data_IF_262529536738
#
_entry.id   IF_262529536738
#
_cell.length_a   1.000
_cell.length_b   1.000
_cell.length_c   1.000
_cell.angle_alpha   90.00
_cell.angle_beta   90.00
_cell.angle_gamma   90.00
#
_symmetry.space_group_name_H-M   'P 1'
#
loop_
_entity.id
_entity.type
_entity.pdbx_description
1 polymer ?
#
# COMPACT_ATOMS: atom_id res chain seq x y z
N UNK A 1 12.55 22.44 30.65
CA UNK A 1 12.24 21.19 29.51
C UNK A 1 13.10 21.31 28.18
N UNK A 2 13.99 19.75 28.29
CA UNK A 2 15.37 20.30 28.04
C UNK A 2 14.65 20.38 26.16
N UNK A 3 15.21 21.04 25.36
CA UNK A 3 15.17 21.26 24.05
C UNK A 3 15.43 20.67 23.04
N UNK A 4 15.83 19.66 22.86
CA UNK A 4 16.65 18.81 21.89
C UNK A 4 15.43 17.77 21.24
N UNK A 5 14.87 18.18 20.56
CA UNK A 5 13.79 17.76 19.59
C UNK A 5 14.49 16.63 18.86
N UNK A 6 14.12 15.47 18.29
CA UNK A 6 15.05 14.71 17.56
C UNK A 6 14.09 14.34 16.74
N UNK A 7 14.64 13.92 15.75
CA UNK A 7 13.50 13.10 14.30
C UNK A 7 12.49 11.92 15.06
N UNK A 8 11.43 11.52 15.01
CA UNK A 8 10.70 10.37 15.66
C UNK A 8 11.71 9.35 14.71
N UNK A 9 11.39 8.23 14.80
CA UNK A 9 11.79 6.70 14.14
C UNK A 9 11.38 6.50 13.09
N UNK A 10 10.11 7.01 12.39
CA UNK A 10 9.67 6.94 11.01
C UNK A 10 10.59 7.72 10.29
N UNK A 11 10.54 9.16 10.69
CA UNK A 11 11.02 10.06 10.31
C UNK A 11 12.86 10.06 9.89
N UNK A 12 13.05 9.24 10.88
CA UNK A 12 15.15 8.72 10.26
C UNK A 12 14.78 7.76 9.36
N UNK A 13 13.61 6.15 9.21
CA UNK A 13 13.31 5.87 8.82
C UNK A 13 13.41 5.98 6.96
N UNK A 14 12.89 6.98 7.10
CA UNK A 14 12.33 7.60 5.25
C UNK A 14 13.63 8.98 5.28
N UNK A 15 14.50 9.18 5.65
CA UNK A 15 15.55 9.76 5.25
C UNK A 15 16.37 9.57 4.11
N UNK A 16 16.53 10.82 3.21
CA UNK A 16 17.11 10.79 1.71
C UNK A 16 16.01 11.61 0.92
N UNK A 17 16.66 11.18 -0.21
CA UNK A 17 15.58 11.70 -1.26
C UNK A 17 14.39 10.14 -2.37
N UNK A 18 13.23 10.18 -2.21
CA UNK A 18 12.63 9.11 -2.82
C UNK A 18 11.82 9.55 -3.92
N UNK A 19 12.15 8.55 -4.60
CA UNK A 19 11.83 8.52 -6.01
C UNK A 19 10.75 7.74 -6.51
N UNK A 20 9.21 7.97 -7.09
CA UNK A 20 8.44 7.13 -7.80
C UNK A 20 7.92 7.61 -8.76
N UNK A 21 7.19 7.18 -9.72
CA UNK A 21 6.11 7.08 -10.86
C UNK A 21 4.43 6.76 -10.07
N UNK A 22 3.78 6.96 -9.22
CA UNK A 22 2.79 6.62 -8.69
C UNK A 22 1.87 6.25 -10.52
N UNK A 23 1.19 5.64 -10.19
CA UNK A 23 0.22 5.27 -11.33
C UNK A 23 -1.43 5.72 -10.75
N UNK A 24 -1.64 6.99 -11.43
CA UNK A 24 -3.29 7.11 -11.31
C UNK A 24 -3.93 6.62 -12.09
N UNK A 25 -5.15 6.38 -11.02
CA UNK A 25 -6.91 5.64 -11.48
C UNK A 25 -8.04 6.45 -11.50
N UNK A 26 -9.00 6.93 -12.40
CA UNK A 26 -10.04 6.30 -11.65
C UNK A 26 -10.66 6.12 -10.82
N UNK A 27 -11.91 6.59 -10.25
CA UNK A 27 -12.95 5.91 -9.59
C UNK A 27 -13.22 4.46 -10.06
N UNK A 28 -13.53 4.12 -11.02
CA UNK A 28 -13.79 3.01 -11.38
C UNK A 28 -12.02 2.08 -11.57
N UNK A 29 -11.04 2.31 -11.63
CA UNK A 29 -9.96 1.83 -11.70
C UNK A 29 -9.64 1.91 -12.82
N UNK A 30 -10.23 2.36 -13.59
CA UNK A 30 -9.16 3.01 -15.20
C UNK A 30 -7.99 3.62 -14.83
N UNK A 31 -6.84 3.10 -15.68
CA UNK A 31 -5.60 3.68 -15.09
C UNK A 31 -5.11 4.99 -15.91
N UNK A 32 -5.47 5.67 -15.96
CA UNK A 32 -5.63 7.34 -16.96
C UNK A 32 -3.73 8.41 -16.86
N UNK A 33 -2.51 7.62 -15.95
CA UNK A 33 -1.54 8.39 -15.92
C UNK A 33 -0.87 8.23 -15.25
N UNK A 34 -0.15 8.80 -14.83
CA UNK A 34 1.30 8.48 -13.77
C UNK A 34 1.43 10.20 -12.95
N UNK A 35 2.13 10.20 -11.88
CA UNK A 35 2.69 11.57 -11.02
C UNK A 35 4.04 11.20 -11.01
N UNK A 36 4.91 11.60 -11.13
CA UNK A 36 6.56 11.68 -11.32
C UNK A 36 6.76 12.57 -10.09
N UNK A 37 6.80 11.83 -9.37
CA UNK A 37 7.47 12.01 -7.96
C UNK A 37 8.77 12.46 -7.10
N UNK A 38 9.75 13.03 -6.86
CA UNK A 38 10.48 13.24 -6.15
C UNK A 38 10.41 14.02 -4.77
N UNK A 39 10.50 13.60 -3.48
CA UNK A 39 10.20 14.14 -2.03
C UNK A 39 11.21 13.80 -1.13
N UNK A 40 11.47 14.36 -0.50
CA UNK A 40 12.49 14.35 0.98
C UNK A 40 12.02 14.99 2.08
N UNK A 41 12.25 14.42 3.25
CA UNK A 41 11.95 15.06 4.73
C UNK A 41 12.98 15.47 5.14
N UNK A 42 13.46 16.79 5.86
CA UNK A 42 14.44 17.56 6.26
C UNK A 42 14.26 17.53 7.70
N UNK A 43 14.96 17.40 8.53
CA UNK A 43 14.92 17.80 9.76
C UNK A 43 16.43 19.01 10.18
N UNK A 44 15.77 20.40 10.39
CA UNK A 44 16.83 21.76 10.36
C UNK A 44 16.83 22.43 11.64
N UNK A 45 17.35 22.72 12.65
CA UNK A 45 16.76 23.47 13.39
C UNK A 45 15.62 23.04 14.24
N UNK A 46 15.62 21.69 14.70
CA UNK A 46 14.05 21.00 15.54
C UNK A 46 13.23 20.86 14.90
N UNK A 47 12.78 21.33 13.22
CA UNK A 47 11.87 21.34 12.76
C UNK A 47 11.86 20.09 11.65
N UNK A 48 10.82 19.33 11.28
CA UNK A 48 10.91 18.58 9.66
C UNK A 48 9.95 19.55 8.88
N UNK A 49 10.64 19.78 7.61
CA UNK A 49 10.02 19.98 7.01
C UNK A 49 9.95 18.87 5.37
N UNK A 50 8.66 18.55 4.85
CA UNK A 50 8.59 17.99 3.93
C UNK A 50 8.79 18.99 2.71
N UNK A 51 9.29 18.37 1.49
CA UNK A 51 8.87 19.05 0.21
C UNK A 51 8.84 17.90 -1.01
N UNK A 52 8.01 18.11 -1.63
CA UNK A 52 7.48 17.42 -3.12
C UNK A 52 7.53 17.55 -4.73
N UNK A 53 7.80 17.16 -5.22
CA UNK A 53 8.32 17.87 -6.43
C UNK A 53 7.45 16.64 -7.51
N UNK A 54 6.00 16.88 -7.93
CA UNK A 54 4.99 16.50 -8.74
C UNK A 54 5.25 16.40 -9.86
N UNK A 55 5.00 16.08 -11.33
CA UNK A 55 4.98 16.15 -12.45
C UNK A 55 3.89 15.35 -12.75
N UNK A 56 2.52 15.43 -13.61
CA UNK A 56 1.54 14.61 -14.12
C UNK A 56 1.73 14.51 -15.26
N UNK A 57 1.61 12.84 -16.06
CA UNK A 57 1.56 12.42 -17.07
C UNK A 57 0.30 11.69 -17.61
N UNK A 58 -0.91 12.59 -17.52
CA UNK A 58 -1.97 11.55 -17.34
C UNK A 58 -3.22 12.37 -18.42
N UNK A 59 -4.13 11.02 -18.81
CA UNK A 59 -5.45 11.36 -19.69
C UNK A 59 -6.65 11.55 -18.88
N UNK A 60 -7.21 12.82 -19.71
CA UNK A 60 -8.76 12.83 -19.02
C UNK A 60 -9.04 14.25 -17.18
N UNK A 61 -9.89 13.96 -16.91
CA UNK A 61 -10.19 15.15 -16.29
C UNK A 61 -8.89 15.34 -14.70
N UNK A 62 -8.76 14.32 -14.31
CA UNK A 62 -8.12 14.12 -13.54
C UNK A 62 -6.29 14.73 -13.60
N UNK A 63 -5.91 14.27 -15.01
CA UNK A 63 -4.47 15.41 -14.77
C UNK A 63 -4.67 17.11 -14.80
N UNK A 64 -5.75 17.71 -15.21
CA UNK A 64 -6.13 19.39 -14.94
C UNK A 64 -6.61 19.35 -13.74
N UNK A 65 -7.12 18.97 -13.00
CA UNK A 65 -7.29 18.72 -11.14
C UNK A 65 -5.79 18.51 -10.65
N UNK A 66 -5.08 17.90 -11.08
CA UNK A 66 -4.55 17.12 -10.01
C UNK A 66 -2.93 18.47 -9.78
N UNK A 67 -2.41 18.59 -11.78
CA UNK A 67 -1.41 19.74 -11.79
C UNK A 67 -1.42 20.93 -11.31
N UNK A 68 -0.65 21.48 -10.70
CA UNK A 68 -0.79 22.99 -9.82
C UNK A 68 0.36 23.53 -10.20
N UNK A 69 1.47 22.76 -10.69
CA UNK A 69 2.70 23.56 -11.35
C UNK A 69 3.83 24.38 -10.42
N UNK A 70 3.85 23.43 -9.28
CA UNK A 70 4.41 24.14 -8.11
C UNK A 70 4.91 22.98 -7.24
N UNK A 71 6.21 23.07 -6.94
CA UNK A 71 6.56 22.22 -5.94
C UNK A 71 5.52 22.16 -4.42
N UNK A 72 5.13 20.93 -3.75
CA UNK A 72 4.77 20.56 -2.53
C UNK A 72 5.94 21.50 -1.61
N UNK A 73 5.40 22.22 -0.11
CA UNK A 73 6.24 22.47 0.73
C UNK A 73 5.72 22.30 2.14
N UNK A 74 5.61 21.61 2.68
CA UNK A 74 4.80 21.71 4.48
C UNK A 74 5.45 21.22 5.60
N UNK A 75 5.32 21.47 6.46
CA UNK A 75 6.15 21.17 8.05
C UNK A 75 5.50 19.82 8.65
N UNK A 76 5.86 19.37 9.14
CA UNK A 76 5.44 17.95 9.57
C UNK A 76 6.36 18.42 11.25
N UNK A 77 4.85 17.81 12.00
CA UNK A 77 5.12 17.44 13.85
C UNK A 77 5.23 15.44 13.57
N UNK A 78 6.09 15.23 13.80
CA UNK A 78 6.37 13.99 14.01
C UNK A 78 7.02 13.68 15.34
N UNK A 79 5.64 12.62 16.06
CA UNK A 79 6.02 11.73 16.77
C UNK A 79 5.30 10.26 16.74
N UNK A 80 6.36 9.41 17.78
CA UNK A 80 5.82 7.88 17.17
C UNK A 80 4.78 7.72 17.47
N UNK A 81 3.68 8.60 17.51
CA UNK A 81 2.42 8.56 18.06
C UNK A 81 1.47 9.44 16.75
N UNK A 82 1.67 10.74 17.10
CA UNK A 82 1.34 11.29 15.64
C UNK A 82 2.03 11.53 14.70
N UNK A 83 1.84 11.63 13.23
CA UNK A 83 2.86 12.37 12.28
C UNK A 83 1.25 13.49 12.26
N UNK A 84 1.49 15.24 12.30
CA UNK A 84 0.90 15.74 11.85
C UNK A 84 1.51 16.62 10.76
N UNK A 85 0.44 16.74 9.93
CA UNK A 85 0.72 17.60 8.65
C UNK A 85 0.17 19.31 8.63
N UNK A 86 1.27 20.14 8.63
CA UNK A 86 1.07 21.31 8.53
C UNK A 86 1.60 22.20 7.78
N UNK A 87 0.62 22.84 6.65
CA UNK A 87 1.14 23.98 5.89
C UNK A 87 0.08 23.84 4.36
N UNK A 88 0.10 24.65 4.09
CA UNK A 88 -0.48 24.76 3.21
C UNK A 88 -1.20 23.80 1.97
N UNK A 89 -0.14 23.24 1.89
CA UNK A 89 -0.30 21.93 0.49
C UNK A 89 -1.15 20.67 1.28
N UNK A 90 -0.63 20.34 2.35
CA UNK A 90 -1.50 19.00 3.14
C UNK A 90 -1.99 19.75 4.92
N UNK A 91 -2.57 19.25 5.39
CA UNK A 91 -3.27 19.79 6.81
C UNK A 91 -3.95 18.34 7.22
N UNK A 92 -3.33 17.59 7.99
CA UNK A 92 -4.02 16.52 9.08
C UNK A 92 -3.66 15.69 9.61
N UNK A 93 -3.64 14.56 9.49
CA UNK A 93 -2.71 13.46 10.79
C UNK A 93 -2.31 11.86 9.83
N UNK A 94 -1.50 11.31 10.42
CA UNK A 94 -1.64 9.93 10.22
C UNK A 94 -0.47 9.59 11.67
N UNK A 95 -0.99 7.80 11.64
CA UNK A 95 -0.57 7.26 12.59
C UNK A 95 0.81 6.25 11.76
N UNK A 96 1.70 6.36 12.37
CA UNK A 96 2.66 5.79 12.60
C UNK A 96 2.51 4.17 13.37
N UNK A 97 3.06 3.13 12.72
CA UNK A 97 3.46 1.97 13.12
C UNK A 97 4.64 1.23 12.71
N UNK A 98 5.67 1.91 13.53
CA UNK A 98 7.20 1.72 12.96
C UNK A 98 7.63 2.10 11.35
N UNK A 99 7.85 0.75 10.71
CA UNK A 99 8.01 1.84 9.30
C UNK A 99 6.77 1.73 8.23
N UNK A 100 5.26 1.57 9.04
CA UNK A 100 4.34 1.55 8.48
C UNK A 100 3.38 2.80 9.24
N UNK A 101 2.74 3.79 8.12
CA UNK A 101 2.11 5.27 8.28
C UNK A 101 1.10 4.84 7.72
N UNK A 102 -0.40 5.16 8.84
CA UNK A 102 -1.28 5.25 8.52
C UNK A 102 -2.15 6.86 8.17
N UNK A 103 -2.14 7.13 7.34
CA UNK A 103 -2.64 8.47 7.09
C UNK A 103 -3.81 9.43 6.50
N UNK A 104 -4.58 10.06 7.38
CA UNK A 104 -6.10 10.72 6.91
C UNK A 104 -5.65 12.06 6.92
N UNK A 105 -5.01 12.84 5.92
CA UNK A 105 -4.73 14.32 5.82
C UNK A 105 -5.94 14.86 4.71
N UNK A 106 -6.07 16.41 4.41
CA UNK A 106 -6.52 17.20 3.15
C UNK A 106 -5.70 17.82 2.39
N UNK A 107 -5.49 17.76 1.09
CA UNK A 107 -4.59 18.32 0.60
C UNK A 107 -5.61 19.83 -0.02
N UNK A 108 -5.41 20.81 0.13
CA UNK A 108 -5.59 21.99 -0.56
C UNK A 108 -5.77 22.27 -1.96
N UNK A 109 -4.96 21.84 -2.14
CA UNK A 109 -4.18 22.05 -4.05
C UNK A 109 -5.13 21.33 -4.85
N UNK A 110 -5.35 20.08 -4.09
CA UNK A 110 -6.11 19.04 -4.60
C UNK A 110 -7.83 18.72 -4.44
N UNK A 111 -7.79 19.69 -3.75
CA UNK A 111 -9.44 19.29 -3.34
C UNK A 111 -9.49 18.07 -2.92
N UNK A 112 -9.19 17.44 -2.12
CA UNK A 112 -9.18 16.09 -1.49
C UNK A 112 -8.78 16.00 -0.31
N UNK A 113 -9.67 14.52 0.83
CA UNK A 113 -9.17 14.00 1.41
C UNK A 113 -8.52 12.80 1.22
N UNK A 114 -7.54 12.32 1.62
CA UNK A 114 -6.23 11.60 0.80
C UNK A 114 -6.56 10.49 2.31
N UNK A 115 -6.47 9.39 2.03
CA UNK A 115 -6.09 8.00 2.75
C UNK A 115 -5.11 7.26 2.33
N UNK A 116 -4.25 8.21 2.75
CA UNK A 116 -2.54 7.75 2.24
C UNK A 116 -2.06 6.32 3.36
N UNK A 117 -1.56 5.19 2.79
CA UNK A 117 -0.70 4.68 3.33
C UNK A 117 0.72 4.62 2.58
N UNK A 118 1.89 4.75 3.75
CA UNK A 118 3.44 4.33 3.34
C UNK A 118 3.75 3.14 4.37
N UNK A 119 4.31 2.20 3.27
CA UNK A 119 5.05 1.27 4.12
C UNK A 119 7.19 1.13 3.74
N UNK A 120 7.44 1.15 4.29
CA UNK A 120 9.11 1.18 3.62
C UNK A 120 9.29 -0.35 3.90
N UNK A 121 9.91 -0.82 3.33
CA UNK A 121 9.87 -2.40 2.85
C UNK A 121 11.40 -2.33 2.79
N UNK A 122 12.52 -2.51 4.04
CA UNK A 122 13.95 -2.14 3.81
C UNK A 122 14.61 -3.56 3.11
N UNK A 123 14.09 -5.37 3.23
CA UNK A 123 14.86 -6.11 2.86
C UNK A 123 14.25 -6.03 1.32
N UNK A 124 13.46 -5.00 0.42
CA UNK A 124 13.20 -4.91 -0.96
C UNK A 124 13.63 -3.81 -1.71
N UNK A 125 14.36 -2.69 -0.42
CA UNK A 125 14.70 -1.57 -0.58
C UNK A 125 13.74 -0.63 -1.58
N UNK A 126 12.34 -0.47 -1.15
CA UNK A 126 11.60 0.21 -2.11
C UNK A 126 10.65 0.25 -0.83
N UNK A 127 9.74 1.55 -0.94
CA UNK A 127 8.60 1.81 -0.02
C UNK A 127 6.98 1.38 -1.01
N UNK A 128 6.47 1.29 -0.68
CA UNK A 128 4.76 1.10 -1.06
C UNK A 128 3.93 1.92 -0.56
N UNK A 129 3.58 2.80 -1.21
CA UNK A 129 2.88 3.59 -1.65
C UNK A 129 1.32 3.84 -2.26
N UNK A 130 0.16 4.24 -1.56
CA UNK A 130 -0.97 3.92 -1.75
C UNK A 130 -1.69 5.10 -1.38
N UNK A 131 -2.54 6.26 -2.00
CA UNK A 131 -3.56 6.69 -1.48
C UNK A 131 -4.73 7.28 -1.93
N UNK A 132 -5.68 6.72 -1.80
CA UNK A 132 -7.50 7.09 -2.42
C UNK A 132 -7.76 8.36 -1.74
N UNK A 133 -8.29 9.09 -2.87
CA UNK A 133 -8.89 10.21 -2.87
C UNK A 133 -10.00 10.24 -2.66
N UNK A 134 -10.55 11.37 -2.19
CA UNK A 134 -11.77 11.50 -1.50
C UNK A 134 -12.86 13.00 -1.28
N UNK A 135 -13.75 13.03 -2.38
CA UNK A 135 -14.72 14.07 -1.88
C UNK A 135 -15.96 13.75 -1.13
N UNK A 136 -15.60 14.36 0.54
CA UNK A 136 -16.20 13.78 1.77
C UNK A 136 -16.31 11.80 1.60
N UNK A 137 -17.27 11.19 1.15
CA UNK A 137 -17.39 9.89 0.75
C UNK A 137 -17.26 9.06 -0.14
N UNK A 138 -17.22 10.22 -1.20
CA UNK A 138 -17.20 9.74 -2.89
C UNK A 138 -15.49 9.91 -3.19
N UNK A 139 -15.40 8.67 -3.51
CA UNK A 139 -13.82 8.17 -4.40
C UNK A 139 -13.71 8.86 -5.86
N UNK A 140 -12.71 9.43 -5.68
CA UNK A 140 -12.87 10.45 -6.98
C UNK A 140 -11.39 10.15 -7.82
N UNK A 141 -10.23 9.17 -7.43
CA UNK A 141 -9.07 8.72 -7.85
C UNK A 141 -8.32 8.04 -6.83
N UNK A 142 -7.30 7.10 -7.64
CA UNK A 142 -6.09 6.31 -6.41
C UNK A 142 -5.33 7.25 -7.05
N UNK A 143 -4.09 7.31 -6.43
CA UNK A 143 -2.42 7.14 -6.62
C UNK A 143 -1.82 6.28 -5.85
N UNK A 144 -1.23 5.43 -6.56
CA UNK A 144 -0.60 3.51 -5.98
C UNK A 144 0.71 4.26 -6.74
N UNK A 145 1.90 3.04 -5.76
CA UNK A 145 3.03 3.03 -6.52
C UNK A 145 3.95 2.31 -5.44
N UNK A 146 5.72 2.35 -6.44
CA UNK A 146 6.22 1.96 -5.42
C UNK A 146 7.71 3.20 -5.53
N UNK A 147 8.27 3.40 -4.42
CA UNK A 147 9.47 4.72 -4.56
C UNK A 147 10.66 3.56 -4.18
N UNK A 148 11.60 4.63 -4.84
CA UNK A 148 13.14 3.49 -4.43
C UNK A 148 13.59 5.06 -3.47
N UNK A 149 14.61 4.99 -2.93
CA UNK A 149 15.10 5.83 -1.42
C UNK A 149 17.09 6.03 -2.19
N UNK A 150 17.87 7.38 -2.46
CA UNK A 150 18.76 7.81 -2.81
C UNK A 150 19.66 8.65 -1.92
N UNK A 151 20.37 8.80 -1.58
CA UNK A 151 21.25 9.61 -0.75
C UNK A 151 22.04 10.52 -1.43
N UNK A 152 22.19 10.55 -2.83
CA UNK A 152 23.16 10.83 -3.51
C UNK A 152 22.98 11.35 -5.05
N UNK A 153 21.69 11.48 -5.51
CA UNK A 153 21.07 11.01 -6.50
C UNK A 153 21.38 12.80 -7.26
N UNK A 154 21.35 13.88 -6.79
CA UNK A 154 22.05 14.88 -7.28
C UNK A 154 23.00 15.00 -8.06
N UNK A 155 23.96 14.40 -7.29
CA UNK A 155 25.82 14.26 -8.04
C UNK A 155 26.19 13.15 -8.30
N UNK A 156 25.39 12.14 -8.24
CA UNK A 156 26.05 10.32 -9.29
C UNK A 156 25.36 10.32 -10.16
N UNK A 157 26.00 10.14 -11.73
CA UNK A 157 24.94 9.57 -12.63
C UNK A 157 24.77 8.23 -12.51
N UNK A 158 25.30 7.37 -11.67
CA UNK A 158 25.01 5.83 -11.80
C UNK A 158 23.43 6.13 -10.88
N UNK A 159 23.76 6.85 -10.32
CA UNK A 159 22.38 6.70 -8.82
C UNK A 159 21.20 7.41 -10.06
N UNK A 160 21.15 8.46 -10.51
CA UNK A 160 20.45 8.93 -11.88
C UNK A 160 20.11 7.88 -12.77
N UNK A 161 20.62 7.03 -13.23
CA UNK A 161 20.40 6.01 -14.29
C UNK A 161 19.76 5.02 -13.59
N UNK A 162 20.03 4.53 -12.26
CA UNK A 162 19.33 3.41 -12.04
C UNK A 162 18.07 3.99 -11.54
N UNK A 163 17.27 4.98 -11.04
CA UNK A 163 16.52 5.83 -10.86
C UNK A 163 15.45 6.00 -11.88
N UNK A 164 16.39 6.42 -13.14
CA UNK A 164 15.48 6.34 -14.02
C UNK A 164 14.68 4.78 -14.57
N UNK A 165 15.56 4.13 -14.77
CA UNK A 165 15.45 2.68 -15.30
C UNK A 165 14.27 1.97 -14.21
N UNK A 166 14.75 2.68 -12.81
CA UNK A 166 13.36 2.23 -12.02
C UNK A 166 12.15 2.68 -12.42
N UNK A 167 11.97 4.13 -12.96
CA UNK A 167 10.44 4.76 -13.18
C UNK A 167 10.15 4.01 -14.46
N UNK A 168 11.02 3.88 -15.77
CA UNK A 168 10.35 3.07 -17.03
C UNK A 168 10.08 1.98 -16.29
N UNK A 169 10.99 1.24 -15.51
CA UNK A 169 10.00 -0.20 -14.97
C UNK A 169 8.70 -0.31 -14.45
N UNK A 170 8.54 0.93 -13.86
CA UNK A 170 6.94 1.22 -13.09
C UNK A 170 5.96 1.88 -14.03
N UNK A 171 6.28 2.39 -15.34
CA UNK A 171 5.66 2.66 -16.33
C UNK A 171 4.97 1.27 -16.48
N UNK A 172 5.41 0.48 -16.90
CA UNK A 172 5.06 -1.03 -17.38
C UNK A 172 4.50 -1.56 -15.89
N UNK A 173 4.95 -1.64 -14.77
CA UNK A 173 4.43 -2.67 -13.68
C UNK A 173 3.20 -1.98 -13.21
N UNK A 174 3.36 -0.27 -12.59
CA UNK A 174 1.87 -0.04 -11.93
C UNK A 174 0.63 -0.21 -12.17
N UNK A 175 0.45 -0.42 -13.59
CA UNK A 175 -0.66 -0.59 -14.42
C UNK A 175 -1.48 -2.05 -14.40
N UNK A 176 -0.47 -2.67 -13.80
CA UNK A 176 -0.41 -4.40 -13.88
C UNK A 176 -1.77 -5.01 -13.26
N UNK A 177 -2.51 -5.46 -13.39
CA UNK A 177 -3.72 -5.81 -12.69
C UNK A 177 -3.05 -6.71 -11.50
N UNK A 178 -3.80 -6.37 -10.60
CA UNK A 178 -3.38 -7.49 -9.10
C UNK A 178 -4.57 -8.97 -9.74
N UNK A 179 -3.22 -9.55 -9.87
CA UNK A 179 -2.95 -11.24 -10.20
C UNK A 179 -2.49 -12.51 -9.43
N UNK A 180 -2.97 -12.98 -8.90
CA UNK A 180 -2.81 -14.28 -8.59
C UNK A 180 -2.45 -15.52 -9.52
N UNK A 181 -1.78 -16.55 -9.28
CA UNK A 181 -1.35 -17.82 -9.77
C UNK A 181 -2.78 -18.36 -10.28
N UNK A 182 -2.81 -18.26 -11.62
CA UNK A 182 -4.26 -18.95 -12.02
C UNK A 182 -4.74 -20.02 -12.62
N UNK A 183 -3.63 -21.38 -12.26
CA UNK A 183 -3.32 -22.37 -12.71
C UNK A 183 -2.40 -23.10 -12.10
N UNK A 184 -1.70 -22.70 -11.25
CA UNK A 184 -0.93 -23.66 -9.80
C UNK A 184 -1.90 -22.95 -8.69
N UNK A 185 -1.89 -24.37 -7.86
CA UNK A 185 -2.12 -24.09 -6.52
C UNK A 185 -0.56 -23.34 -5.60
N UNK A 186 -0.33 -23.37 -4.63
CA UNK A 186 0.88 -23.13 -4.01
C UNK A 186 -0.10 -22.36 -2.77
N UNK A 187 1.37 -21.41 -1.76
CA UNK A 187 0.89 -20.95 -0.88
C UNK A 187 2.02 -19.54 -0.60
N UNK A 188 1.35 -18.41 -0.17
CA UNK A 188 2.06 -17.13 0.05
C UNK A 188 2.23 -17.11 1.93
N UNK A 189 3.69 -17.18 2.00
CA UNK A 189 4.20 -17.28 2.95
C UNK A 189 5.08 -16.30 3.77
N UNK A 190 4.81 -15.60 4.91
CA UNK A 190 5.74 -14.67 5.58
C UNK A 190 5.75 -14.34 6.83
N UNK A 191 6.29 -13.38 7.51
CA UNK A 191 5.89 -12.69 8.86
C UNK A 191 5.46 -11.20 8.72
N UNK A 192 5.09 -11.24 9.83
CA UNK A 192 3.94 -9.52 10.27
C UNK A 192 4.33 -8.97 11.52
N UNK A 193 4.91 -8.29 11.40
CA UNK A 193 5.00 -7.12 12.68
C UNK A 193 3.09 -7.03 12.84
N UNK A 194 3.37 -6.95 14.29
CA UNK A 194 1.77 -6.90 14.97
C UNK A 194 1.84 -5.59 16.01
N UNK A 195 0.90 -4.15 15.41
CA UNK A 195 0.96 -3.75 16.14
C UNK A 195 -0.47 -3.23 17.02
N UNK A 196 -0.86 -3.01 18.31
CA UNK A 196 -2.24 -2.80 18.99
C UNK A 196 -2.61 -1.41 18.21
N UNK A 197 -3.81 -1.11 19.11
CA UNK A 197 -4.78 -0.01 18.65
C UNK A 197 -4.10 1.10 19.24
N UNK A 198 -2.62 1.00 20.51
CA UNK A 198 -1.91 2.31 21.05
C UNK A 198 -0.84 2.31 20.11
N UNK A 199 -0.81 1.82 19.05
CA UNK A 199 0.42 1.86 17.67
C UNK A 199 1.48 1.45 18.51
N UNK A 200 1.02 0.36 19.74
CA UNK A 200 2.70 -0.43 20.21
C UNK A 200 2.85 -1.84 19.24
N UNK A 201 4.10 -2.20 19.39
CA UNK A 201 4.47 -3.53 18.78
C UNK A 201 4.27 -4.56 19.98
N UNK A 202 3.64 -5.09 19.34
CA UNK A 202 3.23 -6.34 20.56
C UNK A 202 3.62 -7.61 20.24
N UNK A 203 4.11 -8.07 19.08
CA UNK A 203 4.78 -9.33 18.52
C UNK A 203 4.42 -9.47 16.91
N UNK A 204 4.31 -10.58 16.29
CA UNK A 204 4.65 -10.86 15.30
C UNK A 204 3.56 -12.11 15.12
N UNK A 205 2.93 -12.10 13.80
CA UNK A 205 2.39 -13.20 13.34
C UNK A 205 3.02 -14.07 12.45
N UNK A 206 3.01 -15.47 11.78
CA UNK A 206 3.38 -15.49 10.90
C UNK A 206 1.82 -15.87 10.60
N UNK A 207 2.42 -16.19 9.07
CA UNK A 207 0.75 -15.93 8.15
C UNK A 207 1.14 -16.53 6.67
N UNK A 208 0.51 -17.43 6.54
CA UNK A 208 0.30 -18.45 5.22
C UNK A 208 -1.27 -18.29 4.59
N UNK A 209 -1.26 -18.03 3.10
CA UNK A 209 -2.33 -17.58 3.03
C UNK A 209 -2.30 -19.27 1.64
N UNK A 210 -3.13 -19.98 1.47
CA UNK A 210 -3.10 -21.20 0.57
C UNK A 210 -3.80 -20.86 -0.19
N UNK A 211 -3.87 -21.38 -1.29
CA UNK A 211 -4.40 -20.43 -2.97
C UNK A 211 -4.26 -21.88 -3.84
N UNK A 212 -5.34 -21.86 -4.03
CA UNK A 212 -6.33 -22.71 -4.74
C UNK A 212 -7.05 -22.77 -6.26
N UNK A 213 -6.48 -22.30 -7.15
CA UNK A 213 -6.91 -22.09 -8.86
C UNK A 213 -8.43 -23.09 -8.76
N UNK A 214 -9.50 -22.98 -8.75
CA UNK A 214 -10.54 -23.63 -9.55
C UNK A 214 -10.82 -23.26 -10.91
N UNK A 215 -10.82 -22.22 -11.20
CA UNK A 215 -10.95 -21.68 -12.59
C UNK A 215 -9.61 -20.57 -12.75
N UNK A 216 -10.36 -19.96 -13.84
CA UNK A 216 -9.27 -18.78 -14.40
C UNK A 216 -9.71 -17.50 -13.92
N UNK A 217 -11.05 -17.98 -13.06
CA UNK A 217 -11.53 -16.46 -12.59
C UNK A 217 -11.95 -16.54 -11.14
N UNK A 218 -11.77 -17.71 -10.54
CA UNK A 218 -11.96 -18.13 -9.01
C UNK A 218 -10.89 -18.98 -8.93
N UNK A 219 -10.62 -19.17 -7.14
CA UNK A 219 -10.04 -19.79 -6.42
C UNK A 219 -10.25 -19.66 -4.83
N UNK A 220 -9.90 -20.97 -4.22
CA UNK A 220 -10.26 -21.06 -2.60
C UNK A 220 -8.98 -20.48 -2.44
N UNK A 221 -8.80 -19.60 -0.91
CA UNK A 221 -8.08 -19.09 -0.09
C UNK A 221 -8.44 -19.14 1.10
N UNK A 222 -6.90 -19.73 1.82
CA UNK A 222 -7.07 -20.28 3.01
C UNK A 222 -6.19 -19.07 4.10
N UNK A 223 -6.51 -18.13 4.59
CA UNK A 223 -5.73 -17.56 5.24
C UNK A 223 -5.57 -18.08 6.77
N UNK A 224 -4.34 -18.38 7.28
CA UNK A 224 -4.02 -18.83 8.54
C UNK A 224 -2.73 -18.33 8.98
N UNK A 225 -2.77 -17.45 10.29
CA UNK A 225 -2.03 -16.82 11.04
C UNK A 225 -1.93 -17.51 12.59
N UNK A 226 -0.79 -17.61 12.73
CA UNK A 226 -0.67 -18.35 14.18
C UNK A 226 0.59 -16.71 14.76
N UNK A 227 0.57 -16.69 16.05
CA UNK A 227 1.48 -15.72 16.86
C UNK A 227 0.93 -15.04 18.05
N UNK A 228 1.04 -13.71 17.79
CA UNK A 228 -0.07 -12.12 18.84
C UNK A 228 -1.67 -12.85 17.89
N UNK A 229 -1.98 -13.57 16.65
CA UNK A 229 -3.58 -13.06 16.40
C UNK A 229 -3.28 -15.02 15.80
N UNK A 230 -4.08 -15.50 16.69
CA UNK A 230 -4.09 -17.35 15.97
C UNK A 230 -5.80 -17.26 15.53
N UNK A 231 -5.87 -17.42 14.23
CA UNK A 231 -6.96 -17.49 13.14
C UNK A 231 -7.00 -18.40 11.95
N UNK A 232 -8.02 -19.01 11.35
CA UNK A 232 -7.98 -19.59 10.00
C UNK A 232 -9.15 -19.19 9.13
N UNK A 233 -9.04 -18.89 8.15
CA UNK A 233 -10.33 -18.46 7.73
C UNK A 233 -10.22 -18.80 6.23
N UNK A 234 -11.77 -19.56 5.22
CA UNK A 234 -11.61 -20.01 4.16
C UNK A 234 -12.53 -18.85 3.06
N UNK A 235 -11.84 -18.36 1.84
CA UNK A 235 -13.20 -18.02 1.29
C UNK A 235 -13.05 -18.23 -0.09
N UNK A 236 -14.20 -18.56 -0.87
CA UNK A 236 -14.00 -18.56 -2.63
C UNK A 236 -13.71 -17.01 -2.77
N UNK A 237 -12.63 -16.80 -3.38
CA UNK A 237 -12.41 -15.53 -4.14
C UNK A 237 -12.92 -15.52 -5.57
N UNK A 238 -13.90 -14.39 -6.17
CA UNK A 238 -13.64 -14.85 -7.50
C UNK A 238 -12.87 -13.35 -7.58
N UNK A 239 -12.84 -13.24 -9.10
CA UNK A 239 -12.25 -11.63 -9.66
C UNK A 239 -13.08 -11.58 -11.37
N UNK A 240 -13.48 -10.12 -11.46
CA UNK A 240 -13.81 -9.86 -12.21
C UNK A 240 -13.35 -8.25 -13.03
N UNK A 241 -12.97 -8.52 -13.87
CA UNK A 241 -11.96 -7.36 -14.20
C UNK A 241 -11.10 -7.01 -12.76
N UNK A 242 -10.86 -5.72 -12.06
CA UNK A 242 -10.32 -5.49 -10.79
C UNK A 242 -11.05 -5.72 -9.46
N UNK A 243 -12.65 -5.65 -10.10
CA UNK A 243 -13.55 -6.10 -8.72
C UNK A 243 -13.38 -7.52 -8.28
N UNK A 244 -13.24 -7.74 -6.88
CA UNK A 244 -13.05 -8.77 -6.34
C UNK A 244 -13.95 -9.30 -5.00
N UNK A 245 -14.70 -10.72 -5.13
CA UNK A 245 -15.29 -10.68 -4.13
C UNK A 245 -14.77 -11.96 -3.55
N UNK A 246 -15.34 -12.06 -2.08
CA UNK A 246 -14.74 -13.34 -1.02
C UNK A 246 -16.43 -13.84 -0.87
N UNK A 247 -16.72 -15.12 -1.07
CA UNK A 247 -17.98 -16.17 -0.87
C UNK A 247 -18.35 -16.86 0.29
N UNK A 248 -16.87 -17.00 1.30
CA UNK A 248 -17.36 -17.81 2.61
C UNK A 248 -16.66 -18.97 2.15
N UNK A 249 -16.78 -20.00 2.92
CA UNK A 249 -17.26 -20.09 3.91
C UNK A 249 -17.17 -19.50 5.39
N UNK A 250 -16.11 -18.76 5.46
CA UNK A 250 -15.46 -17.99 6.93
C UNK A 250 -15.62 -16.92 6.81
N UNK A 251 -15.06 -16.16 5.72
CA UNK A 251 -15.18 -15.06 5.05
C UNK A 251 -16.11 -14.00 3.90
N UNK A 252 -17.32 -13.12 4.27
CA UNK A 252 -17.74 -12.53 3.41
C UNK A 252 -16.75 -11.25 2.78
N UNK A 253 -17.27 -10.83 1.66
CA UNK A 253 -17.03 -9.23 1.75
C UNK A 253 -16.50 -8.80 -0.02
N UNK A 254 -15.96 -7.42 -0.59
CA UNK A 254 -15.10 -7.39 -1.92
C UNK A 254 -14.01 -6.72 -1.43
N UNK A 255 -13.27 -6.44 -2.80
CA UNK A 255 -12.09 -5.55 -3.11
C UNK A 255 -12.22 -4.84 -4.53
N UNK A 256 -11.28 -4.07 -4.44
CA UNK A 256 -11.18 -3.21 -5.68
C UNK A 256 -9.79 -3.52 -6.31
N UNK A 257 -9.21 -3.40 -7.15
CA UNK A 257 -7.58 -3.26 -7.52
C UNK A 257 -7.58 -1.93 -8.60
N UNK A 258 -6.63 -1.50 -8.32
CA UNK A 258 -5.91 -0.47 -9.03
C UNK A 258 -4.83 -0.74 -9.43
N UNK A 259 -4.78 -1.17 -10.30
CA UNK A 259 -3.29 -1.75 -11.03
C UNK A 259 -2.92 -3.04 -10.21
N UNK A 260 -1.75 -2.92 -9.86
CA UNK A 260 -1.23 -4.27 -9.00
C UNK A 260 -1.47 -4.00 -7.12
N UNK A 261 -2.66 -3.21 -6.74
CA UNK A 261 -2.72 -2.80 -5.38
C UNK A 261 -4.65 -3.39 -5.20
N UNK A 262 -4.51 -4.19 -4.49
CA UNK A 262 -5.72 -4.71 -4.08
C UNK A 262 -5.77 -3.98 -2.73
N UNK A 263 -7.43 -3.31 -2.85
CA UNK A 263 -8.02 -2.99 -1.32
C UNK A 263 -9.29 -3.82 -1.00
N UNK A 264 -9.12 -4.35 -0.06
CA UNK A 264 -10.29 -5.64 0.48
C UNK A 264 -10.45 -5.18 1.86
N UNK A 265 -12.11 -5.55 1.67
CA UNK A 265 -12.59 -5.78 2.77
C UNK A 265 -13.52 -7.21 3.07
N UNK A 266 -12.77 -7.49 4.17
CA UNK A 266 -14.02 -9.20 4.23
C UNK A 266 -14.11 -9.66 5.98
N UNK A 267 -15.32 -9.52 5.91
CA UNK A 267 -16.56 -9.62 7.23
C UNK A 267 -15.89 -11.48 7.65
N UNK A 268 -15.60 -11.69 8.90
CA UNK A 268 -15.85 -13.03 9.49
C UNK A 268 -17.40 -13.30 9.72
N UNK A 269 -17.33 -14.73 8.87
CA UNK A 269 -19.08 -14.97 9.26
C UNK A 269 -19.36 -15.51 11.01
N UNK A 270 -20.80 -14.72 11.17
CA UNK A 270 -21.19 -15.39 12.52
C UNK A 270 -20.39 -14.24 13.81
N UNK A 271 -19.42 -13.17 13.64
CA UNK A 271 -18.19 -12.62 14.59
C UNK A 271 -18.52 -10.88 13.76
N UNK A 272 -18.48 -10.03 15.05
CA UNK A 272 -18.03 -8.95 14.78
C UNK A 272 -17.02 -8.49 14.48
N UNK A 273 -15.89 -8.92 13.57
CA UNK A 273 -14.91 -8.86 13.11
C UNK A 273 -14.78 -8.79 11.67
N UNK A 274 -13.66 -8.18 11.28
CA UNK A 274 -13.53 -7.77 9.67
C UNK A 274 -11.94 -7.73 10.24
N UNK A 275 -11.28 -7.54 8.23
CA UNK A 275 -10.22 -7.68 7.75
C UNK A 275 -10.52 -6.51 6.61
N UNK A 276 -9.68 -5.53 7.49
CA UNK A 276 -9.48 -4.14 5.88
C UNK A 276 -7.69 -5.53 5.70
N UNK A 277 -7.42 -4.73 4.42
CA UNK A 277 -6.16 -5.11 3.32
C UNK A 277 -5.69 -4.06 2.69
N UNK A 278 -4.76 -3.65 2.32
CA UNK A 278 -3.97 -3.12 1.50
C UNK A 278 -2.94 -3.94 1.12
N UNK A 279 -3.48 -4.72 -0.59
CA UNK A 279 -2.09 -6.01 -0.68
C UNK A 279 -1.40 -5.25 -1.64
N UNK A 280 -0.05 -5.47 -1.91
CA UNK A 280 0.75 -5.20 -3.60
C UNK A 280 1.56 -5.95 -4.08
N UNK A 281 1.08 -6.49 -4.96
CA UNK A 281 2.30 -7.38 -5.82
C UNK A 281 3.55 -6.74 -6.15
N UNK A 282 4.37 -6.72 -6.51
CA UNK A 282 6.03 -5.86 -6.12
C UNK A 282 6.59 -6.51 -7.42
N UNK A 283 6.50 -7.50 -7.83
CA UNK A 283 7.39 -8.49 -8.82
C UNK A 283 6.25 -9.61 -9.55
N UNK A 284 7.16 -10.10 -10.81
CA UNK A 284 6.55 -11.09 -11.46
C UNK A 284 6.19 -12.55 -10.98
N UNK A 285 7.40 -12.66 -9.46
CA UNK A 285 7.20 -13.42 -8.89
C UNK A 285 6.10 -13.84 -7.14
N UNK A 286 5.05 -12.67 -7.76
CA UNK A 286 4.27 -12.61 -6.97
C UNK A 286 4.03 -12.35 -5.37
N UNK A 287 5.29 -11.85 -5.19
CA UNK A 287 5.93 -11.21 -3.97
C UNK A 287 4.71 -10.53 -3.43
N UNK A 288 4.01 -10.63 -2.59
CA UNK A 288 2.73 -9.32 -1.55
C UNK A 288 3.44 -8.52 -0.58
N UNK A 289 3.43 -7.23 -0.66
CA UNK A 289 3.42 -6.54 0.48
C UNK A 289 2.04 -6.14 0.91
N UNK A 290 2.07 -6.44 2.17
CA UNK A 290 0.39 -6.13 2.74
C UNK A 290 0.55 -5.49 4.23
N UNK A 291 -0.45 -4.82 4.10
CA UNK A 291 -0.78 -4.00 5.38
C UNK A 291 -2.56 -4.24 6.15
N UNK A 292 -2.73 -5.08 6.52
CA UNK A 292 -3.73 -5.64 7.15
C UNK A 292 -4.35 -5.05 8.21
N UNK A 293 -6.01 -4.78 8.66
CA UNK A 293 -5.87 -3.74 9.82
C UNK A 293 -7.59 -4.63 10.14
N UNK A 294 -7.34 -5.29 11.85
CA UNK A 294 -8.31 -5.79 12.02
C UNK A 294 -8.82 -5.43 12.55
N UNK A 295 -10.08 -5.55 12.74
CA UNK A 295 -11.50 -4.75 13.54
C UNK A 295 -12.30 -5.36 13.95
N UNK A 296 -12.27 -5.09 15.21
CA UNK A 296 -13.67 -5.38 16.61
C UNK A 296 -14.85 -4.56 16.85
N UNK A 297 -15.68 -5.17 16.26
CA UNK A 297 -17.02 -3.86 16.61
C UNK A 297 -16.56 -2.72 15.88
N UNK A 298 -16.19 -2.66 14.88
CA UNK A 298 -15.67 -1.57 13.92
C UNK A 298 -14.74 -0.39 14.66
N UNK A 299 -13.70 -1.01 15.67
CA UNK A 299 -12.64 -0.19 16.08
C UNK A 299 -11.68 -1.33 15.70
N UNK A 300 -10.52 -0.03 15.22
CA UNK A 300 -9.29 -1.13 15.31
C UNK A 300 -8.34 -1.85 16.48
N UNK A 301 -8.62 -3.13 16.48
CA UNK A 301 -7.58 -3.46 17.42
C UNK A 301 -6.36 -4.23 17.24
N UNK A 302 -5.96 -4.16 16.01
CA UNK A 302 -4.35 -4.42 15.59
C UNK A 302 -4.37 -3.85 14.18
N UNK A 303 -2.90 -3.87 14.01
CA UNK A 303 -2.18 -3.24 12.49
C UNK A 303 -1.37 -4.28 12.50
N UNK A 304 -1.33 -5.03 11.23
CA UNK A 304 -0.29 -5.92 10.88
C UNK A 304 -0.02 -5.99 9.69
N UNK A 305 1.62 -5.44 8.67
CA UNK A 305 2.13 -6.01 8.04
C UNK A 305 3.36 -6.13 7.98
N UNK A 306 4.02 -6.55 6.61
CA UNK A 306 4.70 -7.59 6.06
C UNK A 306 5.11 -8.10 4.58
N UNK A 307 5.61 -8.70 4.05
CA UNK A 307 5.82 -9.63 2.97
C UNK A 307 5.50 -10.85 3.34
N UNK A 308 4.74 -11.56 2.30
CA UNK A 308 4.63 -12.50 1.45
C UNK A 308 5.10 -13.40 0.63
N UNK A 309 5.84 -14.20 0.41
CA UNK A 309 6.58 -14.97 -0.77
C UNK A 309 5.98 -16.27 -1.20
N UNK A 310 5.84 -16.10 -2.88
CA UNK A 310 4.85 -17.28 -3.14
C UNK A 310 5.29 -18.81 -3.32
N UNK A 311 5.25 -19.44 -2.94
CA UNK A 311 5.65 -20.69 -3.02
C UNK A 311 4.73 -21.79 -4.38
N UNK A 312 5.14 -21.86 -5.31
CA UNK A 312 4.03 -22.46 -6.56
C UNK A 312 4.29 -24.33 -5.52
N UNK A 313 3.18 -24.24 -6.17
CA UNK A 313 2.95 -26.13 -5.59
C UNK A 313 2.10 -26.81 -7.20
N UNK A 314 1.64 -27.72 -7.04
CA UNK A 314 0.62 -28.39 -8.12
C UNK A 314 -0.02 -27.66 -9.23
N UNK A 315 0.08 -28.11 -10.49
CA UNK A 315 -0.56 -27.69 -11.37
C UNK A 315 -2.35 -28.47 -11.24
N UNK A 316 -2.92 -27.34 -11.06
CA UNK A 316 -4.18 -27.34 -10.76
C UNK A 316 -5.18 -27.42 -12.53
N UNK A 317 -5.06 -26.12 -13.33
CA UNK A 317 -5.59 -26.36 -14.42
C UNK A 317 -4.61 -26.47 -15.25
N UNK A 318 -4.22 -27.89 -15.94
CA UNK A 318 -3.34 -28.16 -16.91
C UNK A 318 -4.81 -28.63 -18.04
N UNK A 319 -3.81 -28.85 -19.51
CA UNK A 319 -4.62 -29.29 -20.18
C UNK A 319 -4.91 -30.53 -20.51
N UNK A 320 -6.31 -30.28 -20.83
CA UNK A 320 -7.57 -31.60 -20.85
C UNK A 320 -7.77 -31.88 -22.34
N UNK A 321 -7.33 -33.31 -22.92
CA UNK A 321 -7.40 -33.76 -23.93
C UNK A 321 -8.85 -34.41 -24.56
N UNK A 322 -9.97 -34.46 -25.14
CA UNK A 322 -10.88 -35.16 -25.18
C UNK A 322 -10.58 -36.09 -26.40
N UNK A 323 -10.76 -37.05 -26.18
CA UNK A 323 -10.69 -38.26 -27.57
C UNK A 323 -11.23 -38.11 -28.32
#
# INVERSE_FOLDING_TARGET
MSNDKKPSNWQKAIEGEWHGLPSLFEADGTHVGYNKVSRASEFENGRTTYWMNTRFDATGPLNDRFEIGSPFRFGVIDSDQDRIYTGPDFIGSGRPYGLLVDSNYFSPGWNVNLRTMNHVVPELGIQVYSSQLFEADTLVGVFNGLYVVTQDHETNPATQKRVDAFLEKEKLDGKRPFNLPVKHAGQFSGRFEVYNENQELVGHNDVVIHHKPLNLLHSEQTIEISGVINAKWTAMRTRTGNHHQYHGPDMFGNGMSYGRYLYSVRHVFGQAFKLWSRETQVDEDYTLVCAWQFMQSQKEKYTTFGVLRWEQGDLILGANHVD
#
